data_IF_694634767915
#
_entry.id   IF_694634767915
#
_cell.length_a   1.000
_cell.length_b   1.000
_cell.length_c   1.000
_cell.angle_alpha   90.00
_cell.angle_beta   90.00
_cell.angle_gamma   90.00
#
_symmetry.space_group_name_H-M   'P 1'
#
loop_
_entity.id
_entity.type
_entity.pdbx_description
1 polymer ?
#
# COMPACT_ATOMS: atom_id res chain seq x y z
N UNK A 1 28.79 19.02 -64.20
CA UNK A 1 27.67 20.20 -63.72
C UNK A 1 27.07 19.55 -62.76
N UNK A 2 27.64 20.01 -61.49
CA UNK A 2 26.94 21.21 -60.60
C UNK A 2 25.53 20.76 -59.78
N UNK A 3 25.35 20.40 -58.41
CA UNK A 3 25.42 20.84 -57.41
C UNK A 3 24.17 20.70 -56.74
N UNK A 4 23.88 19.93 -55.83
CA UNK A 4 23.27 20.97 -54.30
C UNK A 4 23.04 20.26 -52.97
N UNK A 5 23.45 20.94 -51.98
CA UNK A 5 23.35 20.44 -50.54
C UNK A 5 22.25 20.22 -50.09
N UNK A 6 22.44 19.44 -49.22
CA UNK A 6 21.40 19.05 -47.84
C UNK A 6 21.22 18.06 -46.71
N UNK A 7 22.83 18.86 -45.69
CA UNK A 7 23.26 17.81 -44.90
C UNK A 7 21.47 18.23 -43.54
N UNK A 8 21.11 17.11 -43.01
CA UNK A 8 20.47 17.30 -41.64
C UNK A 8 20.99 16.29 -40.87
N UNK A 9 21.46 16.15 -39.96
CA UNK A 9 22.30 15.23 -38.93
C UNK A 9 21.54 14.66 -38.22
N UNK A 10 22.21 12.95 -38.10
CA UNK A 10 21.45 12.14 -37.50
C UNK A 10 22.53 12.20 -35.92
N UNK A 11 21.19 12.84 -35.46
CA UNK A 11 21.47 12.90 -33.61
C UNK A 11 21.48 11.15 -33.14
N UNK A 12 22.16 10.37 -32.95
CA UNK A 12 22.60 9.29 -32.08
C UNK A 12 21.65 9.49 -30.86
N UNK A 13 20.50 8.72 -30.59
CA UNK A 13 19.45 8.83 -28.90
C UNK A 13 20.55 7.84 -28.70
N UNK A 14 21.37 8.26 -27.90
CA UNK A 14 21.72 7.06 -26.34
C UNK A 14 20.60 7.01 -25.58
N UNK A 15 20.05 5.68 -25.58
CA UNK A 15 18.53 5.20 -24.83
C UNK A 15 19.99 5.41 -23.34
N UNK A 16 19.87 6.03 -22.37
CA UNK A 16 20.80 5.97 -21.01
C UNK A 16 19.44 5.16 -20.56
N UNK A 17 19.25 4.08 -20.01
CA UNK A 17 18.85 3.18 -18.87
C UNK A 17 18.83 3.98 -18.03
N UNK A 18 17.32 4.17 -17.43
CA UNK A 18 16.59 4.72 -16.37
C UNK A 18 16.39 3.54 -15.31
N UNK A 19 16.82 3.27 -14.36
CA UNK A 19 16.65 2.03 -13.59
C UNK A 19 15.12 2.87 -13.21
N UNK A 20 14.64 1.51 -13.20
CA UNK A 20 12.61 1.31 -12.73
C UNK A 20 12.45 0.73 -11.58
N UNK A 21 12.13 1.80 -11.00
CA UNK A 21 11.32 2.04 -10.08
C UNK A 21 10.03 0.60 -10.25
N UNK A 22 9.69 0.16 -9.16
CA UNK A 22 8.90 -1.44 -9.13
C UNK A 22 7.15 -0.48 -9.77
N UNK A 23 6.53 -0.73 -10.88
CA UNK A 23 5.50 -0.26 -11.37
C UNK A 23 4.57 -1.46 -10.87
N UNK A 24 4.06 -1.07 -10.08
CA UNK A 24 2.59 -1.86 -9.80
C UNK A 24 1.33 -2.20 -10.77
N UNK A 25 1.08 -2.87 -11.18
CA UNK A 25 0.37 -3.24 -12.08
C UNK A 25 -0.99 -2.56 -11.56
N UNK A 26 -1.74 -1.29 -12.13
CA UNK A 26 -2.85 -0.80 -11.49
C UNK A 26 -4.16 -1.82 -12.24
N UNK A 27 -4.31 -2.98 -12.76
CA UNK A 27 -5.00 -3.47 -13.88
C UNK A 27 -5.46 -4.53 -13.07
N UNK A 28 -5.58 -5.22 -11.97
CA UNK A 28 -6.50 -5.99 -11.45
C UNK A 28 -7.78 -5.82 -10.23
N UNK A 29 -8.43 -4.57 -10.13
CA UNK A 29 -9.62 -4.24 -9.56
C UNK A 29 -10.42 -3.75 -10.23
N UNK A 30 -11.57 -4.79 -11.49
CA UNK A 30 -12.36 -3.68 -11.91
C UNK A 30 -13.33 -5.03 -12.02
N UNK A 31 -14.62 -4.64 -11.44
CA UNK A 31 -15.68 -5.42 -10.83
C UNK A 31 -15.56 -5.86 -9.48
N UNK A 32 -16.05 -4.79 -8.79
CA UNK A 32 -16.99 -5.30 -7.75
C UNK A 32 -16.97 -3.57 -7.90
N UNK A 33 -18.54 -3.55 -7.15
CA UNK A 33 -19.88 -2.28 -7.32
C UNK A 33 -18.73 -0.75 -6.70
N UNK A 34 -18.52 -0.12 -7.46
CA UNK A 34 -18.04 1.41 -7.24
C UNK A 34 -19.62 2.07 -6.89
N UNK A 35 -20.19 1.90 -5.83
CA UNK A 35 -20.93 2.69 -5.33
C UNK A 35 -19.60 4.14 -4.65
N UNK A 36 -19.81 5.24 -5.51
CA UNK A 36 -18.49 6.09 -5.31
C UNK A 36 -18.31 6.89 -3.61
N UNK A 37 -17.30 6.41 -3.54
CA UNK A 37 -16.71 6.21 -2.02
C UNK A 37 -16.29 7.57 -1.61
N UNK A 38 -15.99 8.58 -2.64
CA UNK A 38 -15.24 9.71 -2.65
C UNK A 38 -16.85 11.09 -2.47
N UNK A 39 -17.82 10.84 -2.63
CA UNK A 39 -19.30 11.54 -2.63
C UNK A 39 -19.48 11.98 -1.32
N UNK A 40 -18.69 11.24 -0.37
CA UNK A 40 -19.19 11.50 1.26
C UNK A 40 -17.95 12.30 2.52
N UNK A 41 -17.08 13.10 1.37
CA UNK A 41 -15.76 13.87 2.38
C UNK A 41 -16.69 14.79 3.37
N UNK A 42 -16.48 15.17 4.30
CA UNK A 42 -17.33 16.05 5.31
C UNK A 42 -16.86 17.37 4.80
N UNK A 43 -17.38 18.35 4.53
CA UNK A 43 -16.47 19.71 4.00
C UNK A 43 -16.55 20.32 5.80
N UNK A 44 -15.30 20.11 5.85
CA UNK A 44 -15.44 21.28 7.27
C UNK A 44 -15.11 22.81 6.51
N UNK A 45 -14.68 22.82 5.61
CA UNK A 45 -15.30 24.12 4.70
C UNK A 45 -17.02 24.44 4.53
N UNK A 46 -17.26 23.60 4.47
CA UNK A 46 -18.78 24.07 4.55
C UNK A 46 -19.03 24.16 5.92
N UNK A 47 -18.68 24.24 7.03
CA UNK A 47 -19.09 25.07 8.45
C UNK A 47 -18.16 25.90 8.62
N UNK A 48 -16.84 26.02 8.32
CA UNK A 48 -15.80 27.39 8.43
C UNK A 48 -16.39 28.36 7.06
N UNK A 49 -16.42 28.40 6.05
CA UNK A 49 -17.04 29.41 4.82
C UNK A 49 -18.41 29.71 5.22
N UNK A 50 -19.33 29.15 5.71
CA UNK A 50 -20.74 29.08 6.54
C UNK A 50 -20.49 30.74 7.84
N UNK A 51 -19.32 29.81 8.32
CA UNK A 51 -19.41 31.21 9.94
C UNK A 51 -18.59 31.92 9.36
N UNK A 52 -17.74 32.42 8.68
CA UNK A 52 -17.14 33.44 8.07
C UNK A 52 -17.97 33.98 7.68
N UNK A 53 -19.12 33.50 6.01
CA UNK A 53 -19.97 34.47 5.25
C UNK A 53 -20.81 34.52 6.69
N UNK A 54 -21.10 34.43 7.51
CA UNK A 54 -22.07 34.49 8.74
C UNK A 54 -21.22 35.84 9.58
N UNK A 55 -20.19 36.20 9.65
CA UNK A 55 -19.13 37.23 10.51
C UNK A 55 -19.05 38.48 9.38
N UNK A 56 -18.74 38.11 7.85
CA UNK A 56 -18.83 39.15 6.99
C UNK A 56 -20.07 39.74 6.52
N UNK A 57 -21.05 39.10 6.82
CA UNK A 57 -22.47 39.86 7.27
C UNK A 57 -22.91 40.81 8.28
N UNK A 58 -22.11 40.74 8.93
CA UNK A 58 -22.13 42.05 10.47
C UNK A 58 -21.97 43.28 10.01
N UNK A 59 -21.28 43.75 9.13
CA UNK A 59 -21.01 45.00 8.55
C UNK A 59 -22.37 45.82 7.62
N UNK A 60 -22.96 45.32 7.43
CA UNK A 60 -23.92 45.71 6.99
C UNK A 60 -25.64 45.41 7.23
N UNK A 61 -26.44 46.10 7.97
CA UNK A 61 -27.99 45.75 8.61
C UNK A 61 -29.03 45.92 7.26
N UNK A 62 -28.95 44.81 6.53
CA UNK A 62 -30.11 44.50 6.02
C UNK A 62 -30.96 44.05 6.65
N UNK A 63 -32.47 44.77 6.57
CA UNK A 63 -33.34 43.95 7.73
C UNK A 63 -34.41 43.36 6.58
N UNK A 64 -33.91 42.45 5.56
CA UNK A 64 -34.50 41.57 4.87
C UNK A 64 -34.90 40.31 5.50
N UNK A 65 -36.11 39.99 6.14
CA UNK A 65 -36.36 38.80 6.35
C UNK A 65 -36.11 37.57 5.96
N UNK A 66 -35.77 37.41 4.91
CA UNK A 66 -35.06 36.27 3.45
C UNK A 66 -33.69 36.39 4.22
N UNK A 67 -33.03 37.64 4.62
CA UNK A 67 -31.56 37.10 4.77
C UNK A 67 -31.36 36.75 5.99
N UNK A 68 -32.77 36.75 6.78
CA UNK A 68 -32.11 36.18 8.46
C UNK A 68 -32.43 34.28 8.41
N UNK A 69 -33.36 34.55 7.36
CA UNK A 69 -34.05 33.17 7.33
C UNK A 69 -32.98 32.50 6.68
N UNK A 70 -32.17 33.09 5.70
CA UNK A 70 -31.05 32.61 5.38
C UNK A 70 -29.89 32.47 6.16
N UNK A 71 -29.38 32.93 7.31
CA UNK A 71 -28.29 33.15 8.15
C UNK A 71 -28.62 31.88 8.84
N UNK A 72 -30.11 31.84 9.38
CA UNK A 72 -30.64 30.67 10.10
C UNK A 72 -30.35 29.20 9.55
N UNK A 73 -30.98 28.85 8.35
CA UNK A 73 -30.52 27.94 7.51
C UNK A 73 -28.93 27.28 7.74
N UNK A 74 -28.50 28.71 7.58
CA UNK A 74 -26.85 28.42 7.26
C UNK A 74 -25.92 27.55 8.88
N UNK A 75 -26.73 28.93 9.75
CA UNK A 75 -26.25 27.99 11.13
C UNK A 75 -27.05 26.71 11.45
N UNK A 76 -28.33 26.52 11.40
CA UNK A 76 -28.88 24.78 11.47
C UNK A 76 -27.98 23.83 10.87
N UNK A 77 -27.71 24.49 9.41
CA UNK A 77 -26.83 23.22 8.43
C UNK A 77 -25.60 23.54 9.33
N UNK A 78 -24.84 24.11 9.50
CA UNK A 78 -23.76 23.77 10.30
C UNK A 78 -23.67 23.14 11.47
N UNK A 79 -24.48 23.00 12.75
CA UNK A 79 -25.04 22.83 13.83
C UNK A 79 -25.19 20.86 13.00
N UNK A 80 -25.46 20.54 11.98
CA UNK A 80 -25.94 19.43 11.85
C UNK A 80 -24.75 18.41 11.38
N UNK A 81 -23.93 19.59 10.52
CA UNK A 81 -22.75 19.10 10.07
C UNK A 81 -21.73 18.24 11.16
N UNK A 82 -21.51 19.55 12.21
CA UNK A 82 -20.98 19.51 13.30
C UNK A 82 -21.65 18.40 14.18
N UNK A 83 -22.14 17.70 14.46
CA UNK A 83 -23.21 16.64 15.32
C UNK A 83 -22.94 15.74 14.10
N UNK A 84 -22.70 15.51 13.20
CA UNK A 84 -22.42 14.51 12.44
C UNK A 84 -21.15 13.72 12.38
N UNK A 85 -20.27 14.93 12.37
CA UNK A 85 -18.71 15.31 11.96
C UNK A 85 -18.12 14.27 13.67
N UNK A 86 -19.07 14.86 14.56
CA UNK A 86 -18.68 14.21 16.11
C UNK A 86 -18.88 12.70 15.81
N UNK A 87 -20.33 12.74 15.45
CA UNK A 87 -20.67 10.72 15.36
C UNK A 87 -20.02 10.15 14.66
N UNK A 88 -19.30 10.56 13.95
CA UNK A 88 -18.53 10.04 12.75
C UNK A 88 -17.28 9.51 13.40
N UNK A 89 -16.62 10.36 13.95
CA UNK A 89 -15.38 10.26 14.84
C UNK A 89 -15.47 9.36 16.29
N UNK A 90 -16.80 9.30 16.51
CA UNK A 90 -17.29 8.30 17.49
C UNK A 90 -17.37 6.85 16.65
N UNK A 91 -17.77 6.70 15.38
CA UNK A 91 -17.83 5.06 14.85
C UNK A 91 -17.12 4.84 14.14
N UNK A 92 -15.96 5.80 14.00
CA UNK A 92 -14.64 5.21 13.57
C UNK A 92 -13.55 4.86 15.05
N UNK A 93 -13.85 5.29 16.35
CA UNK A 93 -13.26 4.88 17.80
C UNK A 93 -13.61 3.53 17.92
N UNK A 94 -14.80 3.65 17.80
CA UNK A 94 -16.11 2.22 18.41
C UNK A 94 -15.02 1.20 16.86
N UNK A 95 -15.48 1.04 15.68
CA UNK A 95 -14.39 0.40 14.80
C UNK A 95 -12.99 0.05 14.77
N UNK A 96 -12.44 0.84 15.31
CA UNK A 96 -10.99 0.43 16.25
C UNK A 96 -10.92 0.08 17.59
N UNK A 97 -11.67 -0.35 18.11
CA UNK A 97 -11.64 -1.33 19.37
C UNK A 97 -11.83 -0.12 20.64
N UNK A 98 -12.42 0.64 20.64
CA UNK A 98 -12.72 1.89 21.79
C UNK A 98 -11.90 2.51 22.74
N UNK A 99 -10.16 1.69 22.50
CA UNK A 99 -9.19 2.22 22.81
C UNK A 99 -8.81 3.17 22.90
N UNK A 100 -8.83 3.82 22.33
CA UNK A 100 -8.30 5.70 21.90
C UNK A 100 -8.84 6.36 22.21
N UNK A 101 -8.75 7.41 23.19
CA UNK A 101 -9.49 8.69 23.34
C UNK A 101 -9.88 9.47 22.16
N UNK A 102 -10.96 10.55 22.58
CA UNK A 102 -12.43 10.98 21.00
C UNK A 102 -10.79 11.84 20.53
N UNK A 103 -10.16 12.63 21.33
CA UNK A 103 -9.45 13.58 21.14
C UNK A 103 -7.92 13.17 20.38
N UNK A 104 -7.39 12.09 20.84
CA UNK A 104 -6.62 11.47 20.09
C UNK A 104 -6.90 10.84 18.93
N UNK A 105 -8.15 10.71 18.49
CA UNK A 105 -8.58 10.01 16.97
C UNK A 105 -8.83 11.10 16.40
N UNK A 106 -9.46 12.22 17.25
CA UNK A 106 -9.17 13.12 16.40
C UNK A 106 -7.95 14.59 15.97
N UNK A 107 -7.08 14.59 16.82
CA UNK A 107 -5.64 14.33 16.65
C UNK A 107 -5.30 13.90 15.56
N UNK A 108 -5.27 12.38 15.07
CA UNK A 108 -4.55 11.59 14.31
C UNK A 108 -4.94 11.88 12.55
N UNK A 109 -6.36 12.55 12.73
CA UNK A 109 -7.08 12.62 11.46
C UNK A 109 -6.80 14.28 10.78
N UNK A 110 -6.16 15.10 11.99
CA UNK A 110 -5.91 16.42 11.54
C UNK A 110 -4.81 16.76 11.15
N UNK A 111 -4.41 16.93 10.03
CA UNK A 111 -3.55 16.98 8.98
C UNK A 111 -2.64 18.72 9.51
N UNK A 112 -1.21 19.17 9.52
CA UNK A 112 -0.96 20.41 9.73
C UNK A 112 -1.42 21.22 8.64
N UNK A 113 -1.85 22.18 9.12
CA UNK A 113 -2.66 23.76 8.73
C UNK A 113 -1.60 25.04 8.91
N UNK A 114 -1.91 25.70 7.97
CA UNK A 114 -0.81 27.39 8.43
C UNK A 114 -1.46 27.81 9.42
N UNK A 115 -3.14 27.73 9.67
CA UNK A 115 -3.77 28.70 10.98
C UNK A 115 -4.00 27.59 12.61
N UNK A 116 -3.43 26.12 12.23
CA UNK A 116 -3.50 25.27 13.35
C UNK A 116 -3.38 25.77 14.85
N UNK A 117 -4.85 25.52 15.54
CA UNK A 117 -4.29 25.92 17.10
C UNK A 117 -4.31 23.98 17.47
N UNK A 118 -4.80 23.27 17.40
CA UNK A 118 -4.86 22.19 17.37
C UNK A 118 -3.78 21.47 17.62
N UNK A 119 -3.24 20.14 17.95
CA UNK A 119 -1.82 19.49 18.24
C UNK A 119 -1.88 18.55 16.93
N UNK A 120 -0.94 19.01 15.73
CA UNK A 120 -0.91 18.29 14.24
C UNK A 120 -0.51 16.49 14.71
N UNK A 121 -0.97 15.84 13.89
CA UNK A 121 -0.87 14.12 13.61
C UNK A 121 0.83 13.98 13.03
N UNK A 122 1.78 14.92 12.72
CA UNK A 122 2.92 14.55 12.20
C UNK A 122 3.86 13.75 12.83
N UNK A 123 3.72 13.94 14.15
CA UNK A 123 4.68 13.22 15.16
C UNK A 123 3.69 11.60 15.38
N UNK A 124 2.37 11.29 15.69
CA UNK A 124 1.78 10.09 15.62
C UNK A 124 1.93 9.69 13.88
N UNK A 125 2.22 10.36 12.66
CA UNK A 125 2.83 9.33 11.82
C UNK A 125 4.04 9.50 11.39
N UNK A 126 5.08 10.11 12.46
CA UNK A 126 6.61 9.12 12.44
C UNK A 126 6.45 7.87 12.93
N UNK A 127 5.74 8.35 14.59
CA UNK A 127 5.62 6.56 15.37
C UNK A 127 5.27 5.81 14.63
N UNK A 128 3.91 5.95 13.76
CA UNK A 128 3.41 4.99 13.30
C UNK A 128 3.93 4.05 12.48
N UNK A 129 4.69 5.38 11.50
CA UNK A 129 5.79 4.85 10.19
C UNK A 129 6.55 3.65 11.07
N UNK A 130 6.76 3.94 11.75
CA UNK A 130 8.19 2.79 12.98
C UNK A 130 7.89 1.89 13.16
N UNK A 131 6.30 1.72 13.57
CA UNK A 131 5.57 0.79 14.36
C UNK A 131 4.99 0.00 13.08
N UNK A 132 4.72 0.32 11.70
CA UNK A 132 4.50 -0.39 10.76
C UNK A 132 5.48 -0.96 10.00
N UNK A 133 6.47 -0.11 9.78
CA UNK A 133 7.58 -0.80 9.53
C UNK A 133 8.29 -1.89 10.19
N UNK A 134 8.40 -1.93 11.72
CA UNK A 134 8.63 -2.88 12.43
C UNK A 134 7.84 -4.29 12.65
N UNK A 135 6.52 -4.02 12.32
CA UNK A 135 5.79 -5.55 12.71
C UNK A 135 5.46 -6.17 11.64
N UNK A 136 5.56 -5.32 10.63
CA UNK A 136 5.24 -5.70 8.83
C UNK A 136 6.92 -6.77 8.57
N UNK A 137 7.59 -5.89 8.40
CA UNK A 137 9.03 -6.54 8.74
C UNK A 137 9.65 -7.94 9.44
N UNK A 138 8.90 -8.03 10.23
CA UNK A 138 9.00 -9.17 11.14
C UNK A 138 8.51 -10.32 11.09
N UNK A 139 7.10 -9.71 10.35
CA UNK A 139 6.22 -10.63 9.96
C UNK A 139 6.94 -11.03 8.77
N UNK A 140 7.03 -10.56 7.57
CA UNK A 140 7.66 -10.93 6.22
C UNK A 140 8.94 -11.87 6.71
N UNK A 141 9.91 -11.11 7.35
CA UNK A 141 11.21 -12.19 7.56
C UNK A 141 11.30 -13.43 8.58
N UNK A 142 10.26 -13.83 8.71
CA UNK A 142 9.94 -14.62 9.93
C UNK A 142 8.93 -16.14 9.04
N UNK A 143 7.97 -15.50 8.18
CA UNK A 143 7.00 -16.26 7.16
C UNK A 143 8.03 -16.53 6.06
N UNK A 144 8.94 -15.82 5.40
CA UNK A 144 9.65 -15.60 4.49
C UNK A 144 10.96 -15.89 4.31
N UNK A 145 11.73 -16.75 5.37
CA UNK A 145 12.82 -16.47 5.75
C UNK A 145 14.29 -17.15 4.46
N UNK A 146 13.70 -17.88 3.41
CA UNK A 146 14.85 -18.33 2.47
C UNK A 146 14.26 -17.08 1.02
N UNK A 147 13.65 -15.93 1.64
CA UNK A 147 13.42 -14.74 0.31
C UNK A 147 14.82 -14.03 0.71
N UNK A 148 15.45 -13.44 -0.23
CA UNK A 148 16.10 -12.77 -0.17
C UNK A 148 15.74 -10.99 0.54
N UNK A 149 16.89 -10.68 1.23
CA UNK A 149 16.77 -9.39 1.95
C UNK A 149 16.16 -8.51 0.63
N UNK A 150 16.20 -7.98 -0.68
CA UNK A 150 15.83 -6.97 -1.71
C UNK A 150 14.08 -7.51 -1.75
N UNK A 151 13.77 -8.94 -1.78
CA UNK A 151 12.53 -9.12 -1.99
C UNK A 151 11.81 -8.86 -0.79
N UNK A 152 12.22 -9.21 0.44
CA UNK A 152 11.63 -9.19 1.42
C UNK A 152 10.72 -7.10 1.74
N UNK A 153 12.03 -6.35 1.50
CA UNK A 153 12.34 -5.07 1.34
C UNK A 153 11.02 -4.92 0.39
N UNK A 154 10.87 -5.68 -0.98
CA UNK A 154 9.81 -5.30 -1.89
C UNK A 154 8.42 -5.28 -1.33
N UNK A 155 8.63 -6.94 -0.61
CA UNK A 155 6.90 -6.96 -0.31
C UNK A 155 6.91 -6.09 0.93
N UNK A 156 7.45 -5.51 2.04
CA UNK A 156 7.17 -4.98 2.88
C UNK A 156 6.48 -3.35 2.02
N UNK A 157 7.66 -2.85 0.90
CA UNK A 157 7.37 -1.22 0.60
C UNK A 157 5.85 -1.68 -0.06
N UNK A 158 5.67 -2.52 -0.51
CA UNK A 158 4.16 -2.52 -1.03
C UNK A 158 2.92 -2.59 -0.57
N UNK A 159 3.67 -3.53 0.74
CA UNK A 159 2.64 -3.65 1.63
C UNK A 159 2.61 -2.22 2.81
N UNK A 160 3.37 -1.27 2.82
CA UNK A 160 2.86 -0.16 3.56
C UNK A 160 2.90 1.23 2.16
N UNK A 161 2.41 0.86 0.67
CA UNK A 161 2.18 1.61 -0.14
C UNK A 161 0.79 2.41 0.12
N UNK A 162 0.80 3.39 -0.21
CA UNK A 162 -0.10 4.50 -0.02
C UNK A 162 -1.47 3.90 -0.35
N UNK A 163 -1.76 3.48 -1.83
CA UNK A 163 -2.58 3.36 -2.04
C UNK A 163 -3.52 1.69 -0.72
N UNK A 164 -2.40 0.64 -0.52
CA UNK A 164 -2.86 -0.56 0.44
C UNK A 164 -3.28 0.24 1.47
N UNK A 165 -2.67 1.29 2.47
CA UNK A 165 -2.84 1.66 3.13
C UNK A 165 -4.29 2.77 3.33
N UNK A 166 -4.19 3.27 2.25
CA UNK A 166 -5.60 4.08 1.75
C UNK A 166 -6.82 3.22 2.04
N UNK A 167 -6.64 2.22 1.00
CA UNK A 167 -7.55 0.94 1.07
C UNK A 167 -8.55 -0.04 2.62
N UNK A 168 -7.35 0.07 3.09
CA UNK A 168 -7.47 -0.22 5.00
C UNK A 168 -7.80 1.16 5.48
N UNK A 169 -7.77 2.12 5.29
CA UNK A 169 -8.34 3.38 6.03
C UNK A 169 -9.87 3.54 5.49
N UNK A 170 -9.98 3.18 4.32
CA UNK A 170 -11.54 3.11 3.54
C UNK A 170 -12.35 2.20 4.27
N UNK A 171 -11.93 0.82 4.48
CA UNK A 171 -12.48 0.46 5.17
C UNK A 171 -12.80 0.38 6.81
N UNK A 172 -12.01 1.21 6.98
CA UNK A 172 -12.42 2.14 8.53
C UNK A 172 -12.93 2.94 8.75
N UNK A 173 -13.57 3.52 7.21
CA UNK A 173 -14.20 4.97 6.96
C UNK A 173 -13.56 6.02 7.38
N UNK A 174 -12.37 6.09 7.44
CA UNK A 174 -11.58 7.34 7.46
C UNK A 174 -11.08 8.58 6.78
N UNK A 175 -11.75 8.09 5.61
CA UNK A 175 -12.00 9.09 4.50
C UNK A 175 -12.88 10.14 4.83
N UNK A 176 -13.98 9.80 5.18
CA UNK A 176 -14.98 10.29 5.73
C UNK A 176 -14.54 11.74 6.71
N UNK A 177 -13.67 11.78 7.97
CA UNK A 177 -13.35 12.16 9.03
C UNK A 177 -12.20 13.08 9.11
N UNK A 178 -11.24 12.97 7.47
CA UNK A 178 -9.82 13.41 7.70
C UNK A 178 -10.18 15.14 7.20
N UNK A 179 -9.02 15.76 8.37
CA UNK A 179 -9.15 17.11 8.04
C UNK A 179 -7.92 17.83 7.45
N UNK A 180 -7.98 18.26 6.15
CA UNK A 180 -6.79 18.70 5.81
C UNK A 180 -7.25 19.89 5.06
N UNK A 181 -6.33 20.49 4.36
CA UNK A 181 -6.20 21.67 3.85
C UNK A 181 -6.16 20.98 2.33
N UNK A 182 -7.58 21.31 1.36
CA UNK A 182 -7.42 21.08 0.65
C UNK A 182 -7.07 22.02 -0.54
N UNK A 183 -5.98 21.27 -1.58
CA UNK A 183 -5.37 22.46 -2.64
C UNK A 183 -6.73 22.40 -3.52
N UNK A 184 -6.76 23.71 -4.25
CA UNK A 184 -7.87 24.51 -5.13
C UNK A 184 -7.55 23.81 -6.57
N UNK A 185 -6.68 22.50 -6.66
CA UNK A 185 -7.29 22.03 -8.03
C UNK A 185 -8.57 21.15 -8.60
N UNK A 186 -8.43 21.42 -9.56
CA UNK A 186 -9.88 21.60 -10.00
C UNK A 186 -9.75 20.06 -10.35
N UNK A 187 -8.90 19.16 -10.78
CA UNK A 187 -8.85 18.06 -11.39
C UNK A 187 -9.10 16.56 -10.47
N UNK A 188 -10.04 16.13 -10.54
CA UNK A 188 -10.56 14.82 -9.45
C UNK A 188 -9.42 13.62 -9.48
N UNK A 189 -8.88 13.58 -10.58
CA UNK A 189 -7.43 12.31 -10.04
C UNK A 189 -6.54 12.57 -9.40
N UNK A 190 -5.91 14.12 -9.01
CA UNK A 190 -5.14 14.63 -8.31
C UNK A 190 -6.00 15.08 -6.87
N UNK A 191 -7.35 15.28 -6.55
CA UNK A 191 -7.85 15.82 -5.14
C UNK A 191 -7.87 13.99 -5.13
N UNK A 192 -8.52 13.10 -5.77
CA UNK A 192 -8.60 11.32 -5.30
C UNK A 192 -6.85 11.04 -4.59
N UNK A 193 -6.07 11.37 -5.27
CA UNK A 193 -4.50 11.18 -4.96
C UNK A 193 -4.28 11.53 -3.98
N UNK A 194 -4.45 13.12 -3.51
CA UNK A 194 -4.35 13.39 -2.32
C UNK A 194 -5.50 12.91 -1.00
N UNK A 195 -6.53 12.64 -1.66
CA UNK A 195 -7.22 12.08 -0.07
C UNK A 195 -6.29 10.30 -0.09
N UNK A 196 -6.40 10.11 -0.98
CA UNK A 196 -5.52 8.32 -0.82
C UNK A 196 -3.83 8.42 0.20
N UNK A 197 -3.41 9.92 -0.04
CA UNK A 197 -2.21 10.26 0.74
C UNK A 197 -2.58 9.90 2.33
N UNK A 198 -3.25 11.50 2.22
CA UNK A 198 -3.80 11.23 3.47
C UNK A 198 -3.98 10.62 4.39
N UNK A 199 -5.52 9.26 3.61
CA UNK A 199 -5.73 8.48 4.30
C UNK A 199 -4.77 7.55 5.09
N UNK A 200 -3.84 7.16 3.91
CA UNK A 200 -2.64 6.24 4.60
C UNK A 200 -2.05 7.05 5.58
N UNK A 201 -1.83 8.32 5.10
CA UNK A 201 -1.08 8.96 6.89
C UNK A 201 -1.59 8.76 7.95
N UNK A 202 -3.09 9.21 7.86
CA UNK A 202 -3.85 8.67 9.07
C UNK A 202 -3.88 7.37 9.60
N UNK A 203 -3.51 6.64 8.51
CA UNK A 203 -3.98 5.14 9.26
C UNK A 203 -2.41 4.66 9.86
N UNK A 204 -1.43 5.55 9.76
CA UNK A 204 0.16 5.73 10.36
C UNK A 204 -0.51 6.40 11.52
N UNK A 205 -0.93 7.17 11.59
CA UNK A 205 -1.04 8.25 12.70
C UNK A 205 -2.27 7.14 13.46
N UNK A 206 -2.77 6.75 13.56
CA UNK A 206 -3.56 5.78 14.65
C UNK A 206 -3.06 4.61 15.08
N UNK A 207 -2.01 4.17 14.28
CA UNK A 207 -1.47 2.89 14.97
C UNK A 207 -0.40 3.37 15.72
N UNK A 208 0.34 4.94 15.46
CA UNK A 208 1.09 5.55 15.95
C UNK A 208 0.15 5.85 17.65
N UNK A 209 -0.71 6.46 17.60
CA UNK A 209 -1.70 6.64 18.80
C UNK A 209 -2.40 5.66 19.38
N UNK A 210 -2.53 4.38 18.78
CA UNK A 210 -2.49 2.78 19.65
C UNK A 210 -1.15 2.58 20.52
N UNK A 211 -0.06 2.64 19.81
CA UNK A 211 0.84 2.32 20.59
C UNK A 211 1.36 3.15 21.94
N UNK A 212 1.40 4.38 21.49
CA UNK A 212 1.50 5.11 22.43
C UNK A 212 0.51 5.21 23.61
N UNK A 213 -0.83 5.13 23.45
CA UNK A 213 -1.43 4.68 24.85
C UNK A 213 -2.49 3.25 24.67
N UNK A 214 -2.39 2.28 24.33
CA UNK A 214 -3.05 1.13 24.32
C UNK A 214 -1.36 0.42 24.05
N UNK A 215 0.10 0.29 24.20
CA UNK A 215 0.85 -0.39 24.04
C UNK A 215 1.33 -0.73 23.20
N UNK A 216 3.06 -2.03 22.64
CA UNK A 216 3.11 -2.15 21.64
C UNK A 216 2.27 -3.30 21.17
N UNK A 217 1.81 -4.22 21.96
CA UNK A 217 0.76 -5.48 22.10
C UNK A 217 -0.45 -5.03 20.93
N UNK A 218 -1.57 -4.16 21.25
CA UNK A 218 -2.29 -3.61 21.01
C UNK A 218 -1.93 -3.28 19.95
N UNK A 219 -1.04 -2.54 19.46
CA UNK A 219 -0.66 -1.43 18.13
C UNK A 219 -0.58 -2.95 16.90
N UNK A 220 0.13 -4.08 17.90
CA UNK A 220 0.80 -5.08 16.75
C UNK A 220 -0.15 -5.99 16.24
N UNK A 221 -0.85 -5.82 17.10
CA UNK A 221 -2.68 -6.69 17.29
C UNK A 221 -3.20 -5.83 15.81
N UNK A 222 -3.24 -4.64 15.93
CA UNK A 222 -4.00 -3.67 14.65
C UNK A 222 -2.97 -3.90 13.30
N UNK A 223 -1.86 -3.88 13.61
CA UNK A 223 -0.77 -3.97 11.86
C UNK A 223 -1.41 -5.22 11.37
N UNK A 224 -1.57 -6.39 11.90
CA UNK A 224 -2.05 -7.84 11.69
C UNK A 224 -3.13 -7.59 11.50
N UNK A 225 -4.61 -7.07 11.85
CA UNK A 225 -5.73 -7.10 11.69
C UNK A 225 -5.69 -6.56 10.10
N UNK A 226 -5.29 -5.28 9.73
CA UNK A 226 -5.12 -4.27 8.80
C UNK A 226 -4.38 -4.70 7.62
N UNK A 227 -2.92 -4.34 7.62
CA UNK A 227 -1.80 -4.86 6.73
C UNK A 227 -1.92 -5.93 6.10
N UNK A 228 -1.81 -7.06 7.23
CA UNK A 228 -1.34 -8.49 7.24
C UNK A 228 -2.39 -9.48 6.72
N UNK A 229 -3.89 -8.67 6.96
CA UNK A 229 -5.05 -9.77 6.36
C UNK A 229 -4.73 -9.25 4.78
N UNK A 230 -4.55 -8.21 4.61
CA UNK A 230 -4.66 -7.42 3.32
C UNK A 230 -3.47 -7.78 2.33
N UNK A 231 -2.80 -8.40 2.63
CA UNK A 231 -1.40 -8.67 2.35
C UNK A 231 -1.99 -10.58 1.67
N UNK A 232 -2.31 -11.07 2.64
CA UNK A 232 -2.85 -12.45 2.65
C UNK A 232 -4.05 -12.48 1.43
N UNK A 233 -4.71 -11.41 1.37
CA UNK A 233 -5.73 -11.88 -0.10
C UNK A 233 -4.85 -11.23 -1.37
N UNK A 234 -3.51 -11.02 -1.71
CA UNK A 234 -3.14 -10.81 -2.83
C UNK A 234 -1.94 -12.13 -2.80
N UNK A 235 -2.26 -12.37 -4.35
CA UNK A 235 -1.28 -13.74 -4.55
C UNK A 235 0.03 -13.19 -4.82
N UNK A 236 0.66 -13.41 -3.53
CA UNK A 236 1.95 -12.43 -3.77
C UNK A 236 3.22 -13.70 -5.10
N UNK A 237 3.09 -14.71 -5.57
CA UNK A 237 3.49 -15.29 -6.57
C UNK A 237 3.81 -14.42 -7.60
N UNK A 238 2.71 -13.79 -7.99
CA UNK A 238 2.67 -13.01 -9.21
C UNK A 238 2.95 -11.31 -9.38
N UNK A 239 3.31 -11.08 -8.13
CA UNK A 239 4.00 -10.05 -7.83
C UNK A 239 5.36 -9.86 -7.58
N UNK A 240 6.31 -10.84 -7.69
CA UNK A 240 7.38 -11.22 -7.48
C UNK A 240 8.06 -10.80 -8.84
N UNK A 241 8.50 -9.60 -9.05
CA UNK A 241 9.06 -9.57 -10.11
C UNK A 241 10.69 -10.13 -10.03
N UNK A 242 11.08 -11.37 -10.71
CA UNK A 242 12.34 -11.97 -10.93
C UNK A 242 13.14 -11.75 -11.90
N UNK A 243 14.39 -10.75 -12.04
CA UNK A 243 15.20 -10.21 -12.62
C UNK A 243 16.31 -11.85 -13.26
N UNK A 244 16.35 -12.00 -14.44
CA UNK A 244 17.09 -13.44 -14.64
C UNK A 244 16.67 -14.26 -13.93
N UNK A 245 15.73 -15.29 -13.90
CA UNK A 245 15.17 -16.56 -12.92
C UNK A 245 16.46 -17.62 -13.26
N UNK A 246 16.80 -17.66 -14.37
CA UNK A 246 17.76 -18.59 -14.56
C UNK A 246 19.05 -18.38 -13.88
N UNK A 247 19.36 -17.32 -13.76
CA UNK A 247 20.55 -16.79 -12.84
C UNK A 247 20.25 -16.90 -11.32
N UNK A 248 19.57 -16.31 -10.84
CA UNK A 248 19.41 -16.90 -9.30
C UNK A 248 18.65 -17.94 -9.09
N UNK A 249 18.49 -18.53 -9.73
CA UNK A 249 18.07 -20.10 -9.35
C UNK A 249 19.54 -20.87 -9.37
N UNK A 250 20.54 -20.31 -9.85
CA UNK A 250 22.03 -21.14 -9.73
C UNK A 250 22.71 -20.58 -8.94
N UNK A 251 22.45 -19.56 -7.75
CA UNK A 251 22.61 -19.10 -6.84
C UNK A 251 22.21 -19.72 -5.29
N UNK A 252 20.89 -20.30 -5.57
CA UNK A 252 20.73 -21.07 -4.25
C UNK A 252 21.56 -22.72 -4.38
N UNK A 253 20.82 -22.72 -3.08
CA UNK A 253 21.51 -24.15 -2.51
C UNK A 253 21.61 -25.30 -3.60
N UNK A 254 20.81 -25.25 -4.32
CA UNK A 254 20.34 -26.78 -5.02
C UNK A 254 21.81 -27.01 -6.40
N UNK A 255 22.23 -28.33 -6.28
CA UNK A 255 23.02 -28.99 -6.93
C UNK A 255 22.46 -29.68 -7.87
N UNK A 256 22.93 -29.63 -9.06
CA UNK A 256 23.24 -30.51 -10.50
C UNK A 256 21.98 -30.00 -11.05
N UNK A 257 21.52 -28.38 -11.34
CA UNK A 257 20.39 -27.99 -11.96
C UNK A 257 20.23 -28.44 -13.29
N UNK A 258 19.25 -29.23 -13.76
CA UNK A 258 18.72 -29.42 -15.07
C UNK A 258 17.50 -29.20 -15.51
N UNK A 259 17.66 -29.08 -16.97
CA UNK A 259 16.59 -28.58 -17.51
C UNK A 259 15.90 -29.66 -18.61
N UNK A 260 14.76 -30.17 -18.09
CA UNK A 260 14.34 -31.07 -18.89
C UNK A 260 12.45 -30.94 -20.09
N UNK A 261 12.76 -31.11 -20.78
CA UNK A 261 11.25 -30.68 -22.16
C UNK A 261 10.12 -31.71 -21.43
N UNK A 262 9.11 -32.28 -20.87
CA UNK A 262 8.26 -33.07 -20.44
C UNK A 262 7.06 -33.09 -21.04
N UNK A 263 6.75 -31.64 -22.15
CA UNK A 263 6.19 -31.99 -22.80
C UNK A 263 6.09 -30.71 -24.39
N UNK A 264 5.88 -31.23 -25.68
CA UNK A 264 6.06 -30.34 -26.50
C UNK A 264 4.85 -30.12 -27.75
N UNK A 265 4.21 -29.40 -27.65
CA UNK A 265 3.19 -29.14 -28.81
C UNK A 265 3.72 -27.93 -30.24
N UNK A 266 3.18 -28.59 -31.00
CA UNK A 266 3.17 -27.07 -32.23
C UNK A 266 4.42 -26.60 -32.44
N UNK A 267 5.30 -27.79 -32.59
CA UNK A 267 7.17 -27.17 -32.79
C UNK A 267 7.17 -26.53 -33.60
N UNK A 268 6.69 -26.77 -35.58
CA UNK A 268 6.77 -26.00 -36.27
C UNK A 268 5.40 -25.10 -36.36
N UNK A 269 4.61 -25.17 -35.31
CA UNK A 269 3.63 -23.84 -35.72
C UNK A 269 4.12 -22.62 -35.92
N UNK A 270 2.80 -21.47 -35.65
CA UNK A 270 3.28 -20.39 -35.53
C UNK A 270 3.21 -19.72 -34.18
N UNK A 271 2.58 -20.80 -32.86
CA UNK A 271 2.75 -20.98 -31.55
C UNK A 271 3.02 -22.13 -31.21
N UNK A 272 4.03 -22.74 -30.81
CA UNK A 272 4.48 -23.53 -30.68
C UNK A 272 4.77 -23.42 -28.95
N UNK A 273 4.18 -24.53 -28.06
CA UNK A 273 4.39 -24.66 -26.83
C UNK A 273 5.10 -25.75 -26.33
N UNK A 274 5.68 -24.91 -25.39
CA UNK A 274 6.69 -26.13 -24.61
C UNK A 274 6.54 -25.67 -23.11
N UNK A 275 6.59 -26.96 -22.75
CA UNK A 275 6.57 -27.10 -21.57
C UNK A 275 7.62 -28.48 -20.81
N UNK A 276 8.20 -27.54 -19.75
CA UNK A 276 9.78 -27.55 -19.36
C UNK A 276 9.76 -27.75 -17.57
N UNK A 277 10.50 -28.99 -17.42
CA UNK A 277 10.60 -28.84 -15.95
C UNK A 277 11.88 -29.03 -15.52
N UNK A 278 12.19 -28.22 -14.25
CA UNK A 278 13.46 -27.96 -13.61
C UNK A 278 13.55 -29.42 -12.62
N UNK A 279 15.01 -29.84 -12.90
CA UNK A 279 15.19 -30.98 -11.64
C UNK A 279 16.40 -30.17 -11.32
N UNK A 280 16.56 -31.04 -10.02
CA UNK A 280 18.22 -30.95 -8.87
C UNK A 280 18.43 -32.36 -8.04
N UNK A 281 19.20 -32.51 -8.40
CA UNK A 281 19.71 -34.19 -7.83
C UNK A 281 18.75 -35.11 -8.83
N UNK A 282 18.04 -34.83 -9.52
CA UNK A 282 16.70 -35.75 -10.17
C UNK A 282 15.41 -35.74 -9.39
N UNK A 283 15.48 -34.87 -8.43
CA UNK A 283 13.80 -34.19 -7.93
C UNK A 283 13.54 -32.83 -8.57
N UNK A 284 11.90 -33.30 -8.94
CA UNK A 284 11.54 -32.07 -9.55
C UNK A 284 11.26 -30.85 -8.79
N UNK A 285 11.95 -29.72 -9.26
CA UNK A 285 11.35 -28.39 -8.07
C UNK A 285 10.03 -28.08 -8.62
N UNK A 286 10.48 -27.36 -10.07
CA UNK A 286 9.16 -26.68 -10.36
C UNK A 286 9.44 -26.93 -12.07
N UNK A 287 8.29 -27.01 -12.72
CA UNK A 287 7.52 -26.53 -14.23
C UNK A 287 7.01 -25.21 -14.75
N UNK A 288 7.30 -25.59 -15.92
CA UNK A 288 6.46 -23.84 -16.58
C UNK A 288 6.33 -23.81 -17.98
N UNK A 289 5.20 -23.48 -18.94
CA UNK A 289 5.16 -23.34 -19.98
C UNK A 289 5.62 -22.05 -20.80
N UNK A 290 6.05 -22.07 -21.99
CA UNK A 290 6.42 -20.73 -22.91
C UNK A 290 6.37 -21.67 -24.13
N UNK A 291 6.04 -20.01 -24.98
CA UNK A 291 6.37 -19.98 -26.55
C UNK A 291 7.43 -20.67 -27.33
N UNK A 292 8.75 -20.04 -26.38
CA UNK A 292 9.97 -20.58 -26.55
C UNK A 292 10.51 -21.34 -25.70
N UNK A 293 11.54 -21.78 -26.10
CA UNK A 293 12.33 -23.10 -25.03
C UNK A 293 13.03 -22.55 -24.12
N UNK A 294 13.36 -21.36 -24.45
CA UNK A 294 14.06 -20.03 -23.61
C UNK A 294 13.27 -19.43 -22.29
N UNK A 295 11.99 -19.06 -22.83
CA UNK A 295 11.10 -18.45 -22.32
C UNK A 295 10.42 -19.84 -20.93
N UNK A 296 10.45 -20.82 -21.44
CA UNK A 296 9.73 -22.43 -20.47
C UNK A 296 10.90 -22.30 -19.69
N UNK A 297 11.85 -22.39 -19.65
CA UNK A 297 13.73 -22.56 -18.86
C UNK A 297 12.87 -21.68 -18.38
N UNK A 298 12.67 -20.05 -18.69
CA UNK A 298 13.14 -18.76 -17.74
C UNK A 298 11.78 -18.81 -16.90
N UNK A 299 10.66 -19.21 -17.10
CA UNK A 299 9.57 -19.34 -16.10
C UNK A 299 9.19 -20.87 -15.30
N UNK A 300 10.16 -22.09 -15.64
CA UNK A 300 10.27 -23.26 -14.88
C UNK A 300 11.04 -22.88 -13.75
N UNK A 301 12.44 -21.84 -14.18
CA UNK A 301 13.02 -21.20 -13.03
C UNK A 301 12.47 -20.35 -11.74
N UNK A 302 11.82 -19.61 -12.68
CA UNK A 302 10.54 -18.85 -11.99
C UNK A 302 10.14 -19.15 -10.72
N UNK A 303 9.24 -20.24 -11.45
CA UNK A 303 8.44 -21.24 -10.16
C UNK A 303 9.32 -22.19 -9.30
N UNK A 304 10.44 -22.35 -9.73
CA UNK A 304 11.49 -23.21 -9.17
C UNK A 304 11.63 -22.19 -7.22
N UNK A 305 11.93 -20.55 -7.54
CA UNK A 305 12.76 -19.43 -6.98
C UNK A 305 11.72 -19.56 -5.92
N UNK A 306 10.16 -19.27 -7.13
CA UNK A 306 9.10 -18.81 -5.77
C UNK A 306 8.46 -19.99 -5.29
N UNK A 307 8.69 -21.41 -5.48
CA UNK A 307 8.37 -22.62 -4.61
C UNK A 307 9.61 -22.37 -3.27
N UNK A 308 10.90 -22.25 -3.71
CA UNK A 308 11.62 -22.16 -2.63
C UNK A 308 11.34 -21.21 -1.60
N UNK A 309 10.97 -20.16 -2.05
CA UNK A 309 10.49 -18.73 -1.34
C UNK A 309 9.61 -18.60 -0.31
N UNK A 310 8.39 -19.83 -0.82
CA UNK A 310 6.86 -20.20 -0.44
C UNK A 310 7.25 -21.72 0.36
N UNK A 311 8.06 -22.09 0.01
CA UNK A 311 8.27 -23.45 1.22
C UNK A 311 8.39 -22.71 2.80
N UNK A 312 7.29 -22.48 2.82
CA UNK A 312 7.18 -22.41 4.62
C UNK A 312 7.35 -24.09 5.00
N UNK A 313 8.46 -24.20 5.69
CA UNK A 313 8.02 -25.71 6.57
C UNK A 313 6.95 -25.49 7.74
N UNK A 314 6.36 -26.48 7.79
CA UNK A 314 4.59 -26.39 8.76
C UNK A 314 5.23 -25.89 9.79
N UNK A 315 6.21 -25.05 10.51
CA UNK A 315 6.69 -25.25 11.74
C UNK A 315 5.18 -23.53 11.84
N UNK A 316 5.37 -23.88 13.65
CA UNK A 316 4.73 -23.00 14.15
C UNK A 316 5.41 -21.84 14.27
N UNK A 317 5.05 -20.33 13.59
CA UNK A 317 5.97 -19.35 14.12
C UNK A 317 5.46 -18.98 15.15
N UNK A 318 6.70 -18.53 15.60
CA UNK A 318 6.99 -17.75 16.85
C UNK A 318 6.84 -16.03 16.39
N UNK A 319 6.96 -15.19 16.31
CA UNK A 319 7.60 -13.68 16.12
C UNK A 319 8.66 -13.06 17.28
N UNK A 320 9.56 -12.66 17.21
CA UNK A 320 10.90 -12.00 18.12
C UNK A 320 9.75 -10.67 19.17
N UNK A 321 8.54 -10.36 18.76
CA UNK A 321 7.87 -9.20 19.58
C UNK A 321 7.02 -10.31 20.51
N UNK A 322 6.47 -11.31 20.30
CA UNK A 322 5.85 -12.40 21.09
C UNK A 322 7.05 -13.12 22.33
N UNK A 323 5.95 -12.47 23.39
CA UNK A 323 6.40 -12.89 24.51
C UNK A 323 6.84 -14.43 24.57
N UNK A 324 6.37 -15.63 23.66
CA UNK A 324 6.49 -16.55 23.86
C UNK A 324 7.92 -16.62 22.66
N UNK A 325 8.44 -15.60 22.35
CA UNK A 325 9.62 -16.17 21.59
C UNK A 325 10.81 -16.71 22.19
N UNK A 326 11.34 -17.82 21.58
CA UNK A 326 12.43 -18.42 21.68
C UNK A 326 13.64 -17.87 20.83
N UNK A 327 14.67 -17.01 21.44
CA UNK A 327 15.58 -16.29 20.65
C UNK A 327 16.84 -17.23 19.67
N UNK A 328 16.65 -18.60 20.49
CA UNK A 328 17.61 -19.77 19.81
C UNK A 328 16.64 -19.99 18.54
N UNK A 329 15.24 -19.66 18.35
CA UNK A 329 14.30 -20.16 16.93
C UNK A 329 15.14 -19.61 15.79
N UNK A 330 15.62 -18.61 15.67
CA UNK A 330 16.47 -17.99 14.96
C UNK A 330 17.24 -18.24 14.28
N UNK A 331 18.08 -19.31 14.27
CA UNK A 331 19.52 -19.72 14.00
C UNK A 331 19.43 -19.68 12.01
N UNK A 332 18.20 -19.74 11.41
CA UNK A 332 17.68 -20.18 10.24
C UNK A 332 18.13 -18.71 9.43
N UNK A 333 17.89 -17.25 9.99
CA UNK A 333 18.39 -15.98 9.91
C UNK A 333 20.06 -15.78 9.44
N UNK A 334 20.60 -16.83 9.82
CA UNK A 334 22.15 -16.70 9.90
C UNK A 334 22.66 -16.95 8.40
N UNK A 335 22.23 -18.20 8.52
CA UNK A 335 23.27 -19.31 7.37
C UNK A 335 21.95 -19.18 5.92
N UNK A 336 21.30 -17.90 5.75
CA UNK A 336 20.82 -17.51 4.04
C UNK A 336 21.86 -17.28 3.30
N UNK A 337 22.91 -16.18 3.51
CA UNK A 337 23.81 -15.36 3.15
C UNK A 337 24.91 -15.82 2.33
N UNK A 338 25.01 -17.29 2.03
CA UNK A 338 26.65 -17.41 1.50
C UNK A 338 26.15 -18.09 -0.06
#
# INVERSE_FOLDING_TARGET
>A
MFLSRGSVGLRRLVATVQLSHIRVPTTVLSRSYVTDPYAFAIPAEKVAADAQKAQGAEAQEDTTEKSRKSRERVTKKAQIWAKRAKADLAAVRHRLGGQLSNSLVQQAVTFPQKDLVEPDNSHLVLLGSCVYGLYVMEHITTIFPNARTTIQKDICDYALHSATLAACGNAYGLASVLQYEKTEETDKDILAADVRTYTAEAMKAIAGALYARAGPETARQFVRETVLFTLSKVDLRDTLQIEKPMQMLSKLPFRNIEYRILNEAGRVTYQPTFYVGVFSDGENLAKGAGHSLTEAKAEAARMAIVNYIFETSNKKVTFPSDKSFDPLSMECLTEADV
#
